data_IF_041390758210
#
_entry.id   IF_041390758210
#
_cell.length_a   1.000
_cell.length_b   1.000
_cell.length_c   1.000
_cell.angle_alpha   90.00
_cell.angle_beta   90.00
_cell.angle_gamma   90.00
#
_symmetry.space_group_name_H-M   'P 1'
#
loop_
_entity.id
_entity.type
_entity.pdbx_description
1 polymer ?
#
# COMPACT_ATOMS: atom_id res chain seq x y z
N UNK A 1 -14.27 24.97 15.36
CA UNK A 1 -13.67 24.40 16.59
C UNK A 1 -14.50 25.15 17.89
N UNK A 2 -14.60 24.19 18.74
CA UNK A 2 -15.31 24.96 19.91
C UNK A 2 -14.49 25.99 20.51
N UNK A 3 -14.47 27.14 20.48
CA UNK A 3 -14.00 28.13 21.43
C UNK A 3 -13.20 28.27 22.27
N UNK A 4 -14.11 27.14 23.47
CA UNK A 4 -13.92 26.96 24.49
C UNK A 4 -13.71 26.12 25.15
N UNK A 5 -13.04 24.85 24.08
CA UNK A 5 -11.56 24.20 24.23
C UNK A 5 -10.68 23.84 25.19
N UNK A 6 -10.38 23.06 26.42
CA UNK A 6 -9.48 23.11 27.25
C UNK A 6 -8.35 22.20 26.50
N UNK A 7 -7.37 23.77 26.38
CA UNK A 7 -6.05 22.68 25.37
C UNK A 7 -5.31 21.66 26.38
N UNK A 8 -4.71 20.53 26.24
CA UNK A 8 -4.29 19.41 27.01
C UNK A 8 -2.69 19.20 26.32
N UNK A 9 -2.56 19.97 25.27
CA UNK A 9 -1.17 19.60 24.10
C UNK A 9 -1.42 20.32 23.18
N UNK A 10 0.26 20.25 22.60
CA UNK A 10 0.17 21.19 21.32
C UNK A 10 -0.64 20.87 20.52
N UNK A 11 -0.61 22.02 19.65
CA UNK A 11 -1.46 21.92 18.48
C UNK A 11 -1.08 22.22 17.27
N UNK A 12 -0.96 22.46 15.95
CA UNK A 12 -0.64 22.72 14.80
C UNK A 12 -1.54 22.28 13.43
N UNK A 13 -0.71 22.77 12.32
CA UNK A 13 -1.13 22.01 11.29
C UNK A 13 0.10 21.77 9.87
N UNK A 14 0.21 21.16 9.34
CA UNK A 14 1.50 20.89 8.30
C UNK A 14 0.90 21.37 6.95
N UNK A 15 1.70 21.53 5.84
CA UNK A 15 1.28 21.79 4.93
C UNK A 15 2.01 21.02 4.09
N UNK A 16 1.32 19.94 3.06
CA UNK A 16 2.10 19.00 2.29
C UNK A 16 3.27 19.56 1.43
N UNK A 17 4.68 19.42 0.86
CA UNK A 17 5.68 19.65 0.27
C UNK A 17 5.72 18.81 -1.25
N UNK A 18 5.40 17.87 -0.87
CA UNK A 18 4.98 16.85 -2.26
C UNK A 18 4.58 16.97 -2.99
N UNK A 19 5.18 16.85 -4.42
CA UNK A 19 3.87 17.22 -5.68
C UNK A 19 2.38 16.21 -5.72
N UNK A 20 2.68 14.79 -5.19
CA UNK A 20 1.32 14.10 -4.94
C UNK A 20 0.93 14.06 -3.76
N UNK A 21 -0.88 13.70 -3.70
CA UNK A 21 -1.49 13.37 -2.68
C UNK A 21 -1.68 11.70 -2.21
N UNK A 22 -0.92 11.15 -2.94
CA UNK A 22 -0.47 9.88 -3.12
C UNK A 22 -0.53 9.53 -1.34
N UNK A 23 -1.14 8.18 -0.92
CA UNK A 23 -0.71 7.77 0.28
C UNK A 23 0.79 7.28 0.94
N UNK A 24 1.78 6.91 -0.25
CA UNK A 24 3.30 6.79 0.09
C UNK A 24 4.02 8.30 -0.06
N UNK A 25 3.27 9.31 -0.78
CA UNK A 25 3.78 10.71 -0.39
C UNK A 25 4.17 10.88 0.33
N UNK A 26 2.32 11.86 1.05
CA UNK A 26 2.22 12.08 2.57
C UNK A 26 3.09 11.31 3.87
N UNK A 27 3.22 9.95 3.60
CA UNK A 27 3.36 9.07 4.78
C UNK A 27 5.25 9.01 4.37
N UNK A 28 6.07 8.57 3.34
CA UNK A 28 7.71 9.26 3.08
C UNK A 28 7.84 10.97 3.95
N UNK A 29 7.08 11.71 3.31
CA UNK A 29 7.27 13.28 4.11
C UNK A 29 7.40 13.28 5.06
N UNK A 30 6.08 12.34 5.86
CA UNK A 30 6.08 12.43 7.78
C UNK A 30 7.52 11.47 7.98
N UNK A 31 7.74 11.22 7.24
CA UNK A 31 9.17 10.73 7.58
C UNK A 31 10.56 10.93 7.44
N UNK A 32 10.90 12.25 6.58
CA UNK A 32 11.56 12.87 6.67
C UNK A 32 12.25 12.92 5.24
N UNK A 33 11.22 12.39 3.94
CA UNK A 33 11.29 12.17 2.52
C UNK A 33 10.11 12.40 1.66
N UNK A 34 10.25 14.19 1.45
CA UNK A 34 9.32 14.66 0.81
C UNK A 34 9.19 14.06 -0.61
N UNK A 35 7.89 13.85 -1.44
CA UNK A 35 7.81 13.32 -2.87
C UNK A 35 8.31 14.16 -3.82
N UNK A 36 9.04 15.25 -4.58
CA UNK A 36 9.59 16.20 -5.21
C UNK A 36 9.19 15.78 -6.70
N UNK A 37 8.94 14.35 -6.85
CA UNK A 37 8.73 13.82 -8.12
C UNK A 37 7.45 13.72 -8.82
N UNK A 38 7.04 13.72 -9.61
CA UNK A 38 5.39 13.05 -10.16
C UNK A 38 5.67 11.93 -10.62
N UNK A 39 4.27 11.60 -9.70
CA UNK A 39 4.26 10.27 -10.28
C UNK A 39 3.98 9.47 -11.58
N UNK A 40 3.95 8.59 -12.44
CA UNK A 40 3.30 7.85 -13.24
C UNK A 40 2.15 7.79 -13.27
N UNK A 41 0.85 7.90 -14.14
CA UNK A 41 -0.57 7.23 -13.98
C UNK A 41 -0.94 7.20 -15.44
N UNK A 42 -1.56 5.64 -15.59
CA UNK A 42 -2.22 5.52 -17.00
C UNK A 42 -3.77 6.11 -17.06
N UNK A 43 -3.66 7.05 -17.77
CA UNK A 43 -5.37 7.73 -17.58
C UNK A 43 -6.00 7.29 -18.81
N UNK A 44 -5.48 6.72 -19.40
CA UNK A 44 -6.54 6.14 -20.38
C UNK A 44 -7.40 5.00 -20.23
N UNK A 45 -8.99 4.87 -20.25
CA UNK A 45 -9.61 4.29 -19.78
C UNK A 45 -9.44 2.45 -20.68
N UNK A 46 -9.48 2.60 -21.82
CA UNK A 46 -9.10 1.64 -22.82
C UNK A 46 -7.84 1.44 -23.47
N UNK A 47 -6.63 0.81 -23.67
CA UNK A 47 -5.67 1.00 -24.49
C UNK A 47 -4.60 1.68 -23.02
N UNK A 48 -5.01 1.13 -21.32
CA UNK A 48 -4.73 2.12 -20.54
C UNK A 48 -2.99 1.81 -20.80
N UNK A 49 -2.55 1.25 -20.79
CA UNK A 49 -0.78 0.55 -21.05
C UNK A 49 -0.08 0.54 -22.05
N UNK A 50 0.95 1.35 -22.41
CA UNK A 50 1.96 1.19 -23.74
C UNK A 50 2.34 0.15 -24.06
N UNK A 51 1.84 0.21 -25.47
CA UNK A 51 2.62 -1.71 -25.92
C UNK A 51 3.24 -1.85 -26.03
N UNK A 52 4.55 -1.01 -25.81
CA UNK A 52 6.21 -1.55 -25.56
C UNK A 52 6.27 -2.38 -24.12
N UNK A 53 5.17 -1.55 -22.95
CA UNK A 53 5.54 -2.38 -21.54
C UNK A 53 4.78 -3.56 -21.67
N UNK A 54 3.93 -3.95 -22.84
CA UNK A 54 3.14 -4.92 -22.63
C UNK A 54 4.05 -6.19 -23.28
N UNK A 55 4.50 -5.59 -24.65
CA UNK A 55 5.06 -6.95 -25.55
C UNK A 55 6.53 -7.43 -24.46
N UNK A 56 7.22 -6.50 -23.93
CA UNK A 56 8.34 -6.53 -22.95
C UNK A 56 7.78 -7.36 -21.89
N UNK A 57 6.44 -7.33 -21.41
CA UNK A 57 6.00 -8.56 -19.83
C UNK A 57 5.69 -9.72 -20.79
N UNK A 58 5.20 -9.46 -21.83
CA UNK A 58 4.67 -11.19 -22.92
C UNK A 58 5.82 -12.06 -23.16
N UNK A 59 7.38 -11.10 -23.81
CA UNK A 59 8.18 -12.02 -23.84
C UNK A 59 8.82 -12.39 -22.65
N UNK A 60 9.54 -11.38 -21.77
CA UNK A 60 10.39 -12.06 -20.45
C UNK A 60 9.35 -12.57 -19.64
N UNK A 61 8.71 -12.37 -19.44
CA UNK A 61 7.53 -13.51 -18.84
C UNK A 61 6.96 -14.58 -19.28
N UNK A 62 7.66 -14.97 -21.01
CA UNK A 62 7.28 -15.95 -21.51
C UNK A 62 5.27 -15.98 -21.57
N UNK A 63 4.38 -15.25 -21.97
CA UNK A 63 3.19 -15.44 -21.76
C UNK A 63 2.40 -15.87 -22.93
N UNK A 64 1.32 -16.73 -23.09
CA UNK A 64 0.52 -16.74 -23.96
C UNK A 64 0.08 -15.25 -24.77
N UNK A 65 0.33 -13.91 -24.37
CA UNK A 65 -0.63 -12.99 -24.19
C UNK A 65 -0.76 -12.50 -22.53
N UNK A 66 -1.89 -11.49 -23.21
CA UNK A 66 -2.53 -10.52 -21.79
C UNK A 66 -4.17 -10.33 -22.24
N UNK A 67 -4.91 -9.97 -21.39
CA UNK A 67 -6.30 -9.71 -20.74
C UNK A 67 -5.98 -8.43 -20.39
N UNK A 68 -7.46 -7.57 -20.88
CA UNK A 68 -7.71 -6.63 -20.01
C UNK A 68 -6.89 -5.28 -20.89
N UNK A 69 -6.03 -4.71 -20.30
CA UNK A 69 -5.01 -3.49 -20.86
C UNK A 69 -6.26 -2.34 -20.37
N UNK A 70 -6.62 -1.65 -19.35
CA UNK A 70 -8.07 -0.84 -19.27
C UNK A 70 -7.87 -0.57 -17.53
N UNK A 71 -8.85 0.40 -17.05
CA UNK A 71 -9.25 0.45 -15.90
C UNK A 71 -10.27 0.05 -15.71
N UNK A 72 -10.17 -0.45 -14.55
CA UNK A 72 -11.48 -1.40 -14.26
C UNK A 72 -11.11 -1.39 -12.79
N UNK A 73 -12.76 -2.08 -11.85
CA UNK A 73 -12.54 -2.31 -10.69
C UNK A 73 -12.43 -3.76 -9.98
N UNK A 74 -11.79 -4.82 -9.26
CA UNK A 74 -11.24 -5.86 -9.14
C UNK A 74 -12.61 -6.89 -9.52
N UNK A 75 -13.48 -6.72 -9.39
CA UNK A 75 -14.95 -7.27 -9.23
C UNK A 75 -15.06 -7.29 -10.19
N UNK A 76 -15.27 -6.32 -11.40
CA UNK A 76 -15.88 -5.94 -12.58
C UNK A 76 -14.71 -6.87 -13.26
N UNK A 77 -13.24 -6.79 -13.47
CA UNK A 77 -12.67 -7.21 -14.30
C UNK A 77 -12.55 -8.98 -13.98
N UNK A 78 -12.48 -9.48 -13.47
CA UNK A 78 -12.93 -11.00 -12.80
C UNK A 78 -14.20 -11.40 -13.42
N UNK A 79 -15.13 -10.87 -13.21
CA UNK A 79 -16.36 -11.27 -13.92
C UNK A 79 -16.16 -11.53 -15.78
N UNK A 80 -15.58 -10.09 -15.87
CA UNK A 80 -15.61 -10.24 -17.86
C UNK A 80 -14.22 -10.87 -18.24
N UNK A 81 -13.61 -11.39 -17.28
CA UNK A 81 -12.57 -11.56 -17.70
C UNK A 81 -11.83 -13.25 -17.41
N UNK A 82 -11.96 -13.30 -16.42
CA UNK A 82 -11.67 -14.58 -15.74
C UNK A 82 -11.64 -16.23 -16.54
N UNK A 83 -12.82 -16.25 -16.91
CA UNK A 83 -12.99 -17.36 -17.41
C UNK A 83 -12.49 -17.37 -18.81
N UNK A 84 -11.84 -16.52 -19.49
CA UNK A 84 -11.14 -16.61 -20.51
C UNK A 84 -9.43 -16.58 -20.35
N UNK A 85 -9.10 -16.18 -18.76
CA UNK A 85 -7.86 -16.36 -18.41
C UNK A 85 -7.91 -17.67 -17.88
N UNK A 86 -9.15 -18.05 -17.18
CA UNK A 86 -8.85 -19.78 -16.86
C UNK A 86 -8.72 -20.32 -18.60
N UNK A 87 -9.24 -20.30 -19.46
CA UNK A 87 -9.28 -21.23 -20.63
C UNK A 87 -7.72 -20.95 -21.49
N UNK A 88 -6.98 -19.41 -21.38
CA UNK A 88 -6.15 -19.29 -22.12
C UNK A 88 -5.06 -19.70 -21.66
N UNK A 89 -5.02 -19.40 -20.20
CA UNK A 89 -3.67 -18.90 -19.47
C UNK A 89 -2.94 -17.70 -19.64
N UNK A 90 -3.55 -16.52 -20.33
CA UNK A 90 -3.19 -15.21 -20.50
C UNK A 90 -3.37 -14.18 -18.93
N UNK A 91 -2.99 -13.70 -17.83
CA UNK A 91 -2.80 -13.05 -17.23
C UNK A 91 -3.81 -11.34 -17.75
N UNK A 92 -4.44 -11.29 -16.40
CA UNK A 92 -5.26 -10.13 -16.64
C UNK A 92 -4.78 -8.51 -16.39
N UNK A 93 -4.62 -7.69 -16.80
CA UNK A 93 -3.65 -6.58 -16.59
C UNK A 93 -4.79 -5.46 -16.62
N UNK A 94 -4.85 -4.40 -15.45
CA UNK A 94 -5.79 -3.65 -15.34
C UNK A 94 -4.97 -2.73 -14.63
N UNK A 95 -5.65 -1.23 -14.37
CA UNK A 95 -5.45 -0.18 -13.58
C UNK A 95 -6.13 0.21 -12.72
N UNK A 96 -6.25 1.50 -12.07
CA UNK A 96 -7.19 2.33 -11.61
C UNK A 96 -6.90 3.91 -11.63
N UNK A 97 -7.64 4.56 -10.78
CA UNK A 97 -7.00 5.96 -10.50
C UNK A 97 -6.04 6.15 -9.78
N UNK A 98 -5.88 5.40 -8.99
CA UNK A 98 -4.31 5.38 -8.69
C UNK A 98 -2.83 4.93 -9.44
N UNK A 99 -1.64 5.42 -8.96
CA UNK A 99 -0.57 5.08 -9.29
C UNK A 99 -0.20 3.29 -9.38
N UNK A 100 -0.75 2.51 -10.14
CA UNK A 100 -0.85 1.06 -9.97
C UNK A 100 -1.11 0.57 -11.09
N UNK A 101 -0.43 -1.00 -11.68
CA UNK A 101 -0.52 -1.71 -12.17
C UNK A 101 -0.91 -2.94 -11.31
N UNK A 102 -1.99 -3.43 -11.90
CA UNK A 102 -2.63 -4.77 -11.44
C UNK A 102 -3.01 -5.62 -11.95
N UNK A 103 -2.30 -7.02 -11.47
CA UNK A 103 -2.14 -8.52 -12.09
C UNK A 103 -3.08 -9.45 -11.38
N UNK A 104 -4.27 -9.85 -12.27
CA UNK A 104 -4.95 -10.70 -11.45
C UNK A 104 -5.06 -12.16 -12.24
N UNK A 105 -4.72 -13.21 -12.00
CA UNK A 105 -4.79 -14.12 -12.29
C UNK A 105 -5.43 -15.56 -11.15
N UNK A 106 -5.82 -16.57 -12.12
CA UNK A 106 -6.41 -17.79 -11.11
C UNK A 106 -5.76 -18.76 -10.68
N UNK A 107 -5.62 -19.15 -8.92
CA UNK A 107 -4.92 -19.91 -8.53
C UNK A 107 -4.28 -20.87 -8.67
N UNK A 108 -5.48 -21.39 -9.40
CA UNK A 108 -5.52 -22.91 -9.43
C UNK A 108 -4.31 -23.42 -11.38
N UNK A 109 -5.02 -22.75 -12.03
CA UNK A 109 -4.78 -22.80 -13.37
C UNK A 109 -3.55 -21.57 -13.74
N UNK A 110 -3.38 -20.85 -13.31
CA UNK A 110 -1.75 -20.02 -13.60
C UNK A 110 -1.10 -19.98 -12.51
N UNK A 111 -1.06 -20.65 -11.32
CA UNK A 111 -0.34 -20.89 -10.33
C UNK A 111 0.12 -19.53 -9.72
N UNK A 112 0.45 -19.57 -8.16
CA UNK A 112 0.67 -18.60 -7.37
C UNK A 112 2.07 -17.96 -7.49
N UNK A 113 3.55 -18.82 -7.77
CA UNK A 113 4.49 -18.57 -7.62
C UNK A 113 4.67 -18.12 -8.67
N UNK A 114 4.34 -17.90 -10.27
CA UNK A 114 3.99 -17.59 -11.13
C UNK A 114 3.71 -16.05 -11.42
N UNK A 115 2.53 -16.28 -10.50
CA UNK A 115 2.16 -14.73 -10.38
C UNK A 115 2.61 -13.73 -9.50
N UNK A 116 3.60 -14.47 -9.02
CA UNK A 116 4.47 -13.45 -8.08
C UNK A 116 5.99 -13.59 -8.84
N UNK A 117 6.56 -14.01 -9.93
CA UNK A 117 7.60 -13.55 -10.49
C UNK A 117 7.03 -12.86 -11.94
N UNK A 118 5.80 -13.07 -12.47
CA UNK A 118 4.98 -12.05 -13.01
C UNK A 118 5.28 -10.46 -12.80
N UNK A 119 4.62 -10.69 -11.68
CA UNK A 119 4.65 -8.77 -10.63
C UNK A 119 6.10 -8.46 -10.75
N UNK A 120 7.24 -9.22 -10.04
CA UNK A 120 8.30 -8.71 -10.24
C UNK A 120 8.92 -8.41 -11.47
N UNK A 121 8.66 -9.81 -12.79
CA UNK A 121 9.33 -8.79 -13.81
C UNK A 121 8.71 -7.12 -13.77
N UNK A 122 7.20 -7.29 -13.63
CA UNK A 122 6.43 -5.87 -13.94
C UNK A 122 7.04 -4.91 -13.72
N UNK A 123 7.50 -5.10 -12.02
CA UNK A 123 7.80 -4.21 -11.12
C UNK A 123 9.13 -3.38 -11.93
N UNK A 124 10.37 -4.51 -12.24
CA UNK A 124 11.32 -4.18 -13.05
C UNK A 124 11.03 -3.46 -14.40
N UNK A 125 10.41 -3.99 -15.15
CA UNK A 125 10.05 -2.85 -16.48
C UNK A 125 9.40 -2.01 -16.32
N UNK A 126 8.40 -1.67 -14.98
CA UNK A 126 7.92 -0.50 -14.99
C UNK A 126 8.50 0.57 -14.17
N UNK A 127 10.02 0.35 -13.48
CA UNK A 127 11.26 0.90 -12.85
C UNK A 127 12.25 1.20 -14.39
N UNK A 128 12.56 0.70 -14.44
CA UNK A 128 13.60 0.63 -15.88
C UNK A 128 13.02 1.63 -17.43
N UNK A 129 11.53 1.16 -17.37
CA UNK A 129 11.09 2.21 -18.49
C UNK A 129 10.71 3.69 -18.37
N UNK A 130 10.82 4.17 -16.85
CA UNK A 130 10.98 5.06 -16.33
C UNK A 130 9.32 5.81 -16.34
N UNK A 131 7.94 4.76 -15.77
CA UNK A 131 6.39 4.86 -16.00
C UNK A 131 6.77 5.83 -14.38
N UNK A 132 7.62 5.16 -13.04
CA UNK A 132 7.01 5.88 -12.13
C UNK A 132 5.82 5.54 -11.39
N UNK A 133 5.44 3.99 -11.78
CA UNK A 133 4.35 3.50 -10.88
C UNK A 133 4.32 3.47 -9.39
N UNK A 134 3.57 3.71 -8.84
CA UNK A 134 3.59 3.68 -7.38
C UNK A 134 3.55 2.33 -7.08
N UNK A 135 3.22 1.41 -7.58
CA UNK A 135 2.48 -0.15 -6.89
C UNK A 135 2.51 -1.56 -7.86
N UNK A 136 3.11 -2.30 -7.91
CA UNK A 136 2.26 -3.50 -8.95
C UNK A 136 2.03 -4.46 -7.76
N UNK A 137 0.66 -5.25 -7.97
CA UNK A 137 -0.27 -5.56 -7.01
C UNK A 137 -0.93 -7.14 -7.46
N UNK A 138 -0.40 -7.98 -7.11
CA UNK A 138 -0.62 -9.26 -6.99
C UNK A 138 -2.08 -9.50 -7.04
N UNK A 139 -3.29 -9.62 -7.61
CA UNK A 139 -4.65 -10.27 -7.44
C UNK A 139 -4.98 -11.29 -7.32
N UNK A 140 -4.34 -12.56 -6.87
CA UNK A 140 -5.07 -13.59 -7.35
C UNK A 140 -6.57 -14.22 -6.65
N UNK A 141 -7.61 -15.04 -7.29
CA UNK A 141 -8.37 -15.14 -7.15
C UNK A 141 -9.10 -16.53 -7.76
N UNK A 142 -9.81 -17.38 -6.83
CA UNK A 142 -10.45 -18.31 -7.15
C UNK A 142 -11.97 -18.64 -7.64
N UNK A 143 -12.37 -19.55 -7.39
CA UNK A 143 -13.49 -19.71 -8.69
C UNK A 143 -14.13 -20.33 -9.80
N UNK A 144 -14.91 -21.31 -10.26
CA UNK A 144 -14.92 -21.63 -11.07
C UNK A 144 -15.81 -21.30 -12.27
N UNK A 145 -16.68 -20.09 -11.97
CA UNK A 145 -16.68 -19.38 -13.33
C UNK A 145 -17.76 -17.88 -12.99
N UNK A 146 -18.10 -16.68 -13.99
CA UNK A 146 -18.33 -15.28 -14.23
C UNK A 146 -19.47 -15.82 -12.53
N UNK A 147 -19.29 -14.52 -11.35
CA UNK A 147 -20.20 -14.48 -10.92
C UNK A 147 -19.77 -15.07 -9.37
N UNK A 148 -18.95 -16.05 -9.74
CA UNK A 148 -18.35 -17.12 -8.51
C UNK A 148 -17.02 -16.42 -7.93
N UNK A 149 -16.37 -15.78 -9.00
CA UNK A 149 -15.39 -15.21 -8.91
C UNK A 149 -15.04 -14.58 -7.32
N UNK A 150 -13.36 -15.08 -6.51
CA UNK A 150 -13.20 -14.88 -4.93
C UNK A 150 -11.75 -14.21 -5.40
N UNK A 151 -11.51 -13.08 -4.79
CA UNK A 151 -10.02 -12.59 -4.74
C UNK A 151 -9.66 -13.27 -3.20
N UNK A 152 -8.53 -13.72 -2.92
CA UNK A 152 -8.21 -14.37 -1.76
C UNK A 152 -6.97 -13.56 -1.30
N UNK A 153 -6.98 -14.02 -0.01
CA UNK A 153 -5.76 -13.25 0.80
C UNK A 153 -4.37 -13.35 0.47
N UNK A 154 -4.37 -14.23 -0.66
CA UNK A 154 -2.29 -14.14 -1.12
C UNK A 154 -2.47 -12.75 -1.97
N UNK A 155 -2.68 -11.75 -1.99
CA UNK A 155 -2.47 -10.75 -2.64
C UNK A 155 -1.08 -10.03 -1.74
N UNK A 156 -0.76 -9.54 -2.70
CA UNK A 156 0.68 -9.19 -2.66
C UNK A 156 1.03 -8.02 -3.34
N UNK A 157 1.86 -7.12 -2.36
CA UNK A 157 2.00 -5.59 -3.26
C UNK A 157 3.95 -5.58 -3.21
N UNK A 158 4.34 -4.81 -4.69
CA UNK A 158 5.28 -4.50 -4.67
C UNK A 158 5.24 -2.60 -4.67
N UNK A 159 5.39 -2.49 -3.65
CA UNK A 159 5.57 -1.06 -3.95
C UNK A 159 6.98 -0.38 -4.22
N UNK A 160 6.71 0.88 -4.71
CA UNK A 160 8.41 1.72 -4.91
C UNK A 160 8.97 1.92 -3.25
N UNK A 161 10.44 1.46 -3.27
CA UNK A 161 10.97 2.08 -1.76
C UNK A 161 10.97 3.94 -1.69
N UNK A 162 10.90 4.29 -0.54
CA UNK A 162 11.36 5.46 -0.27
C UNK A 162 12.37 5.77 -0.79
N UNK A 163 12.99 7.41 -1.67
CA UNK A 163 13.76 7.81 -2.52
C UNK A 163 15.30 8.25 -1.49
N UNK A 164 15.14 7.98 -0.47
CA UNK A 164 15.89 8.44 0.85
C UNK A 164 15.75 7.43 1.83
N UNK A 165 16.83 7.54 2.64
CA UNK A 165 16.97 6.48 3.89
C UNK A 165 16.12 7.18 4.70
N UNK A 166 14.88 7.26 5.44
CA UNK A 166 13.19 7.41 6.18
C UNK A 166 13.87 7.23 8.06
N UNK A 167 13.37 8.30 8.40
CA UNK A 167 13.61 8.39 10.39
C UNK A 167 13.84 6.76 10.68
N UNK A 168 12.43 6.05 9.81
CA UNK A 168 12.54 4.90 10.35
C UNK A 168 13.68 4.13 10.21
N UNK A 169 14.18 4.22 9.05
CA UNK A 169 15.36 3.36 8.61
C UNK A 169 16.65 3.87 9.57
N UNK A 170 16.74 5.60 9.38
CA UNK A 170 17.67 5.28 10.47
C UNK A 170 17.32 5.26 11.97
N UNK A 171 16.36 5.08 12.21
CA UNK A 171 16.15 4.23 13.50
C UNK A 171 16.80 2.59 13.95
N UNK A 172 16.40 2.35 13.13
CA UNK A 172 16.80 0.94 12.73
C UNK A 172 18.33 0.46 12.88
N UNK A 173 18.96 1.03 11.59
CA UNK A 173 20.28 0.84 11.50
C UNK A 173 21.57 1.87 11.85
N UNK A 174 20.94 3.40 12.01
CA UNK A 174 21.78 3.73 13.22
C UNK A 174 21.94 3.96 14.89
N UNK A 175 20.63 3.41 14.91
CA UNK A 175 20.60 3.54 16.54
C UNK A 175 19.92 2.55 16.99
N UNK A 176 19.78 1.10 16.10
CA UNK A 176 19.35 0.02 16.84
C UNK A 176 17.84 -0.10 17.72
N UNK A 177 17.17 0.81 17.06
CA UNK A 177 16.11 0.81 17.55
C UNK A 177 15.23 0.07 17.04
N UNK A 178 13.74 0.03 17.15
CA UNK A 178 13.01 -0.83 16.79
C UNK A 178 11.88 -0.07 16.35
N UNK A 179 10.97 -0.30 15.33
CA UNK A 179 9.87 0.29 14.48
C UNK A 179 8.86 -1.06 14.48
N UNK A 180 7.95 -0.63 14.85
CA UNK A 180 6.67 -1.49 14.59
C UNK A 180 5.81 -1.23 14.32
N UNK A 181 5.44 -1.76 12.94
CA UNK A 181 4.10 -1.28 11.95
C UNK A 181 3.13 -1.77 11.91
N UNK A 182 1.72 -1.04 12.17
CA UNK A 182 0.61 -1.64 12.35
C UNK A 182 -0.30 -1.26 11.42
N UNK A 183 -0.78 -2.46 10.66
CA UNK A 183 -2.06 -2.31 9.13
C UNK A 183 -0.76 -2.04 8.25
N UNK A 184 -1.31 -1.21 7.15
CA UNK A 184 -0.67 -1.23 5.78
C UNK A 184 0.65 -0.03 5.78
N UNK A 185 1.37 0.21 7.10
CA UNK A 185 2.55 0.93 7.41
C UNK A 185 3.42 0.13 6.51
N UNK A 186 3.73 -0.79 7.02
CA UNK A 186 5.17 -1.58 6.40
C UNK A 186 4.74 -1.55 4.68
N UNK A 187 3.73 -1.95 3.90
CA UNK A 187 3.58 -2.07 2.77
C UNK A 187 3.52 -0.30 1.98
N UNK A 188 3.63 0.40 3.13
CA UNK A 188 3.44 1.85 2.67
C UNK A 188 5.20 2.45 2.50
N UNK A 189 5.96 1.81 3.70
CA UNK A 189 7.04 1.99 3.31
C UNK A 189 8.44 1.06 2.80
N UNK A 190 7.73 0.22 1.94
CA UNK A 190 7.71 -1.10 1.01
C UNK A 190 9.20 -2.05 2.26
N UNK A 191 8.28 -2.33 3.33
CA UNK A 191 9.15 -2.66 4.65
C UNK A 191 10.70 -2.35 5.16
N UNK A 192 11.00 -1.31 4.14
CA UNK A 192 12.12 -0.34 4.79
C UNK A 192 12.17 0.44 5.82
N UNK A 193 12.87 0.17 7.31
CA UNK A 193 12.93 0.52 8.42
C UNK A 193 12.24 -0.39 9.50
N UNK A 194 11.37 -1.32 9.06
CA UNK A 194 10.32 -2.19 9.68
C UNK A 194 11.00 -3.33 10.47
N UNK A 195 10.64 -3.57 12.02
CA UNK A 195 11.47 -4.38 12.98
C UNK A 195 10.62 -5.65 13.02
N UNK A 196 9.27 -5.47 12.92
CA UNK A 196 8.05 -5.82 13.76
C UNK A 196 6.90 -5.46 12.89
N UNK A 197 6.00 -6.26 12.41
CA UNK A 197 4.61 -6.32 11.20
C UNK A 197 3.87 -6.82 12.08
N UNK A 198 2.89 -6.32 12.80
CA UNK A 198 1.49 -6.24 13.22
C UNK A 198 0.24 -6.28 12.00
N UNK A 199 0.08 -7.46 11.21
CA UNK A 199 -1.53 -7.33 10.42
C UNK A 199 -2.93 -7.11 11.48
N UNK A 200 -3.74 -6.22 11.14
CA UNK A 200 -5.15 -5.75 11.64
C UNK A 200 -5.59 -5.26 10.17
N UNK A 201 -6.89 -5.50 10.59
CA UNK A 201 -7.82 -4.89 9.69
C UNK A 201 -8.95 -4.69 10.27
N UNK A 202 -10.16 -3.55 9.26
CA UNK A 202 -10.46 -2.44 10.61
C UNK A 202 -10.17 -1.98 11.91
N UNK A 203 -11.25 -0.88 11.66
CA UNK A 203 -10.95 0.51 12.97
C UNK A 203 -10.66 -0.15 14.37
N UNK A 204 -11.73 -0.94 14.71
CA UNK A 204 -11.30 -1.44 15.90
C UNK A 204 -10.08 -2.27 16.16
N UNK A 205 -9.67 -3.60 15.71
CA UNK A 205 -8.68 -4.17 15.61
C UNK A 205 -7.55 -3.30 15.02
N UNK A 206 -7.36 -2.42 14.65
CA UNK A 206 -6.41 -1.36 14.61
C UNK A 206 -5.53 -1.11 15.92
N UNK A 207 -6.59 -0.01 16.03
CA UNK A 207 -6.75 0.68 18.21
C UNK A 207 -6.20 -0.34 18.79
N UNK A 208 -7.18 -1.51 18.96
CA UNK A 208 -6.54 -2.63 19.71
C UNK A 208 -5.25 -2.90 19.41
N UNK A 209 -4.62 -3.48 18.58
CA UNK A 209 -3.34 -3.51 18.18
C UNK A 209 -2.34 -2.50 18.51
N UNK A 210 -2.70 -0.95 18.08
CA UNK A 210 -2.09 -0.27 18.91
C UNK A 210 -1.58 0.27 20.01
N UNK A 211 -2.63 -0.22 20.85
CA UNK A 211 -2.67 -0.02 22.22
C UNK A 211 -1.83 -1.05 23.14
N UNK A 212 -2.01 -2.74 22.03
CA UNK A 212 -1.40 -3.79 22.80
C UNK A 212 0.29 -3.43 22.41
N UNK A 213 0.68 -3.23 21.47
CA UNK A 213 2.06 -2.66 20.89
C UNK A 213 2.50 -1.84 21.62
N UNK A 214 1.77 -0.44 21.90
CA UNK A 214 2.24 0.32 23.02
C UNK A 214 2.63 0.18 24.40
N UNK A 215 1.94 -1.07 24.85
CA UNK A 215 1.84 -1.12 26.01
C UNK A 215 3.17 -2.28 26.01
N UNK A 216 3.29 -3.34 25.13
CA UNK A 216 4.91 -4.26 25.02
C UNK A 216 6.21 -3.23 24.40
N UNK A 217 6.20 -2.39 23.95
CA UNK A 217 7.19 -1.26 23.54
C UNK A 217 7.88 -1.15 24.79
N UNK A 218 9.50 -1.64 24.42
CA UNK A 218 10.06 -0.88 25.74
C UNK A 218 10.80 0.27 25.02
N UNK A 219 11.96 0.69 25.99
CA UNK A 219 12.80 2.03 25.65
C UNK A 219 13.74 2.24 24.07
N UNK A 220 13.46 2.70 23.29
CA UNK A 220 13.52 2.88 21.91
C UNK A 220 12.81 2.70 21.02
N UNK A 221 11.64 2.45 20.98
CA UNK A 221 10.97 1.69 20.22
C UNK A 221 9.62 3.01 19.65
N UNK A 222 9.51 2.67 18.33
CA UNK A 222 8.08 4.09 17.57
C UNK A 222 7.45 2.92 17.06
N UNK A 223 6.31 3.57 17.17
CA UNK A 223 5.47 2.44 16.87
C UNK A 223 4.07 3.55 16.03
N UNK A 224 3.85 3.70 14.84
CA UNK A 224 3.13 4.52 13.97
C UNK A 224 1.76 3.39 13.70
N UNK A 225 0.36 4.50 13.88
CA UNK A 225 -0.71 4.27 13.76
C UNK A 225 -1.36 4.64 12.19
N UNK A 226 -1.87 4.36 11.76
CA UNK A 226 -2.57 4.07 9.81
C UNK A 226 -4.34 4.99 10.86
N UNK A 227 -4.13 6.34 9.94
CA UNK A 227 -5.44 6.97 10.15
C UNK A 227 -6.20 6.54 9.89
N UNK A 228 -7.45 6.91 10.40
CA UNK A 228 -8.67 6.69 9.97
C UNK A 228 -9.83 8.15 9.88
N UNK A 229 -10.48 8.51 9.12
CA UNK A 229 -11.37 9.49 9.74
C UNK A 229 -13.02 8.68 10.16
N UNK A 230 -12.77 9.15 11.27
CA UNK A 230 -14.45 9.76 11.47
C UNK A 230 -14.67 10.40 13.36
N UNK A 231 -16.05 11.10 12.60
CA UNK A 231 -16.88 12.03 13.84
C UNK A 231 -17.24 11.06 14.67
N UNK A 232 -16.89 10.53 15.79
CA UNK A 232 -17.67 10.33 17.17
C UNK A 232 -17.35 10.93 18.58
N UNK A 233 -18.31 11.70 19.21
CA UNK A 233 -18.40 12.05 20.25
C UNK A 233 -17.83 11.38 21.56
N UNK A 234 -17.20 11.23 22.50
CA UNK A 234 -17.36 10.95 24.23
C UNK A 234 -16.37 9.28 24.12
N UNK A 235 -14.51 9.81 24.36
CA UNK A 235 -13.92 8.94 24.40
C UNK A 235 -13.34 9.53 25.61
N UNK A 236 -13.13 9.38 27.25
CA UNK A 236 -12.28 9.54 28.48
C UNK A 236 -11.02 8.86 28.18
N UNK A 237 -10.43 9.56 27.98
CA UNK A 237 -8.47 9.21 28.02
C UNK A 237 -8.24 8.76 29.39
N UNK A 238 -8.41 8.03 29.96
CA UNK A 238 -7.48 7.44 31.38
C UNK A 238 -5.63 7.70 31.15
N UNK A 239 -5.28 9.11 31.95
CA UNK A 239 -4.58 9.36 32.42
C UNK A 239 -3.71 8.44 33.67
N UNK A 240 -2.49 7.88 32.72
CA UNK A 240 -1.46 7.26 33.56
C UNK A 240 0.15 7.57 33.35
N UNK A 241 0.85 8.23 34.32
CA UNK A 241 1.99 8.94 34.34
C UNK A 241 2.88 7.66 34.28
N UNK A 242 3.78 8.07 33.70
CA UNK A 242 4.98 7.19 32.84
C UNK A 242 5.02 6.13 31.75
N UNK A 243 4.47 6.92 30.90
CA UNK A 243 4.79 5.97 29.16
C UNK A 243 6.26 6.05 29.00
N UNK A 244 6.64 5.00 28.21
CA UNK A 244 8.24 5.40 27.64
C UNK A 244 8.01 6.15 26.24
N UNK A 245 8.65 6.49 26.12
CA UNK A 245 8.89 7.35 24.67
C UNK A 245 8.99 6.85 23.57
N UNK A 246 7.71 6.65 23.63
CA UNK A 246 6.91 5.64 21.89
C UNK A 246 6.92 6.89 21.28
N UNK A 247 7.75 7.40 20.07
CA UNK A 247 7.22 7.93 18.85
C UNK A 247 5.72 7.85 18.17
N UNK A 248 5.14 8.21 18.53
CA UNK A 248 3.54 8.03 17.56
C UNK A 248 3.65 8.98 16.93
N UNK A 249 3.73 8.44 15.56
CA UNK A 249 3.31 9.31 14.69
C UNK A 249 1.63 9.49 14.20
N UNK A 250 0.76 10.00 14.85
CA UNK A 250 -0.32 10.16 14.29
C UNK A 250 -0.64 11.00 12.96
N UNK A 251 -0.93 10.49 11.59
CA UNK A 251 -1.12 10.55 10.34
C UNK A 251 -2.54 12.12 10.16
N UNK A 252 -1.93 13.24 9.60
CA UNK A 252 -2.64 14.16 9.28
C UNK A 252 -4.00 13.19 8.24
N UNK A 253 -4.98 14.22 8.71
CA UNK A 253 -6.59 13.93 7.50
C UNK A 253 -6.21 15.01 6.75
N UNK A 254 -5.77 14.07 5.38
CA UNK A 254 -6.48 15.01 4.37
C UNK A 254 -7.78 14.90 3.99
N UNK A 255 -8.47 16.10 3.63
CA UNK A 255 -9.44 16.68 3.38
C UNK A 255 -9.85 16.70 1.89
N UNK A 256 -10.82 15.49 1.27
CA UNK A 256 -10.54 15.61 -0.31
C UNK A 256 -11.61 16.58 -0.27
#
# INVERSE_FOLDING_TARGET
MDGNAEVIGAYAWAHEMSSGKDTPSGHWEIAGVPVLFEWGYFSDHENSFPQELLDKLVERANLPGYLGNCHSSGTVILDQLGEEHMKTGKPIFYTSADSVFQIACHEETFGLDKLYELCEIAREELTNGGYNIGRVIARPFIGDKAGNFQRTGNRHDLAVEPPAPTVLQKLVDEKHGQVVSVGKIADIYANCGITKKVKATGLDALFDATIKEMKEAGDNTSSSPTSLTSTLPGATVATSPVMPRVWNCSTAVCRS
#
